data_IF_290897453435
#
_entry.id   IF_290897453435
#
_cell.length_a   1.000
_cell.length_b   1.000
_cell.length_c   1.000
_cell.angle_alpha   90.00
_cell.angle_beta   90.00
_cell.angle_gamma   90.00
#
_symmetry.space_group_name_H-M   'P 1'
#
loop_
_entity.id
_entity.type
_entity.pdbx_description
1 polymer ?
#
# COMPACT_ATOMS: atom_id res chain seq x y z
N UNK A 1 -0.61 0.55 -18.97
CA UNK A 1 -1.41 1.15 -17.43
C UNK A 1 -1.48 0.30 -16.33
N UNK A 2 -1.46 0.55 -15.64
CA UNK A 2 -2.12 -0.11 -14.05
C UNK A 2 -2.79 -0.05 -13.40
N UNK A 3 -3.00 0.22 -12.00
CA UNK A 3 -4.02 1.01 -11.69
C UNK A 3 -4.17 2.43 -11.37
N UNK A 4 -3.20 2.81 -12.04
CA UNK A 4 -3.46 4.46 -12.43
C UNK A 4 -3.46 4.60 -13.77
N UNK A 5 -5.29 4.84 -14.22
CA UNK A 5 -5.84 4.96 -15.57
C UNK A 5 -5.35 5.62 -16.25
N UNK A 6 -4.35 7.29 -15.72
CA UNK A 6 -4.20 8.51 -16.13
C UNK A 6 -2.74 8.32 -16.63
N UNK A 7 -2.22 7.04 -16.77
CA UNK A 7 -0.29 7.25 -17.10
C UNK A 7 -0.26 6.37 -17.96
N UNK A 8 0.21 7.12 -19.00
CA UNK A 8 0.68 6.38 -20.03
C UNK A 8 1.92 6.12 -20.45
N UNK A 9 2.58 4.91 -19.95
CA UNK A 9 4.20 4.57 -19.86
C UNK A 9 4.32 4.55 -21.54
N UNK A 10 3.37 3.95 -22.25
CA UNK A 10 3.87 3.74 -23.08
C UNK A 10 3.75 4.84 -24.63
N UNK A 11 3.73 6.04 -24.18
CA UNK A 11 3.25 7.04 -25.06
C UNK A 11 4.63 7.90 -25.54
N UNK A 12 4.38 7.77 -27.24
CA UNK A 12 5.97 7.87 -28.01
C UNK A 12 5.26 9.18 -29.31
N UNK A 13 4.07 9.91 -28.76
CA UNK A 13 4.12 11.24 -29.24
C UNK A 13 4.78 12.47 -28.84
N UNK A 14 5.00 13.16 -29.51
CA UNK A 14 5.61 14.54 -29.05
C UNK A 14 4.20 15.90 -29.56
N UNK A 15 2.98 14.82 -30.00
CA UNK A 15 2.59 15.90 -29.79
C UNK A 15 1.31 16.17 -28.67
N UNK A 16 0.60 17.13 -28.26
CA UNK A 16 -0.12 17.32 -27.17
C UNK A 16 -1.28 16.40 -27.56
N UNK A 17 -2.31 16.10 -26.44
CA UNK A 17 -3.21 15.16 -26.78
C UNK A 17 -2.93 13.59 -27.49
N UNK A 18 -2.07 13.43 -27.99
CA UNK A 18 -1.88 11.83 -28.47
C UNK A 18 -1.50 11.12 -27.29
N UNK A 19 -1.13 11.12 -26.13
CA UNK A 19 -0.34 10.58 -24.84
C UNK A 19 -1.01 8.95 -25.23
N UNK A 20 -2.69 9.09 -25.34
CA UNK A 20 -3.17 7.57 -25.54
C UNK A 20 -3.04 6.64 -26.33
N UNK A 21 -2.25 7.35 -27.73
CA UNK A 21 -2.61 6.67 -29.03
C UNK A 21 -0.96 6.07 -29.26
N UNK A 22 -0.80 5.01 -28.42
CA UNK A 22 0.54 4.12 -28.01
C UNK A 22 0.34 3.25 -29.18
N UNK A 23 -0.63 2.59 -29.76
CA UNK A 23 -0.65 1.22 -30.73
C UNK A 23 -0.55 1.81 -31.81
N UNK A 24 -0.61 3.09 -32.39
CA UNK A 24 -0.79 3.60 -34.10
C UNK A 24 0.39 4.48 -33.95
N UNK A 25 1.34 4.40 -33.10
CA UNK A 25 3.00 5.45 -33.40
C UNK A 25 3.63 4.41 -34.38
N UNK A 26 3.67 4.77 -35.53
CA UNK A 26 4.50 4.32 -36.39
C UNK A 26 6.66 3.67 -36.40
N UNK A 27 6.97 4.92 -35.26
CA UNK A 27 7.89 4.41 -34.66
C UNK A 27 8.14 3.17 -34.19
N UNK A 28 6.99 2.61 -33.60
CA UNK A 28 7.22 0.98 -33.38
C UNK A 28 6.23 0.09 -34.18
N UNK A 29 5.61 0.56 -35.33
CA UNK A 29 4.42 -0.18 -35.69
C UNK A 29 6.09 -1.43 -36.50
N UNK A 30 7.04 -1.32 -36.84
CA UNK A 30 7.65 -2.26 -37.04
C UNK A 30 8.28 -3.01 -35.99
N UNK A 31 8.02 -2.88 -34.59
CA UNK A 31 8.28 -3.91 -33.46
C UNK A 31 6.92 -4.58 -33.24
N UNK A 32 5.88 -4.53 -33.89
CA UNK A 32 4.70 -5.18 -33.04
C UNK A 32 3.84 -3.97 -32.17
N UNK A 33 4.23 -2.54 -32.49
CA UNK A 33 3.64 -1.73 -31.89
C UNK A 33 3.10 -1.08 -29.89
N UNK A 34 4.45 -1.49 -30.11
CA UNK A 34 4.74 -1.97 -28.49
C UNK A 34 5.75 -1.45 -28.00
N UNK A 35 6.21 -0.58 -26.79
CA UNK A 35 7.23 -0.59 -26.26
C UNK A 35 7.84 -1.74 -25.60
N UNK A 36 9.02 -2.50 -25.51
CA UNK A 36 9.79 -3.69 -25.09
C UNK A 36 10.01 -2.73 -23.55
N UNK A 37 10.60 -1.84 -23.03
CA UNK A 37 11.20 -0.90 -21.87
C UNK A 37 10.29 -0.42 -21.28
N UNK A 38 8.85 0.25 -21.41
CA UNK A 38 7.56 0.41 -20.48
C UNK A 38 7.35 -0.75 -19.88
N UNK A 39 7.53 -0.19 -18.24
CA UNK A 39 7.36 -0.63 -16.97
C UNK A 39 6.66 -0.21 -16.05
N UNK A 40 5.56 -1.30 -14.88
CA UNK A 40 4.96 -0.73 -14.19
C UNK A 40 5.77 -1.05 -12.81
N UNK A 41 6.66 -0.75 -12.26
CA UNK A 41 7.21 -1.15 -10.58
C UNK A 41 6.14 -1.41 -10.15
N UNK A 42 4.88 -1.21 -9.57
CA UNK A 42 3.75 -1.02 -9.08
C UNK A 42 3.42 -2.34 -9.59
N UNK A 43 3.06 -2.91 -10.43
CA UNK A 43 2.49 -4.26 -11.08
C UNK A 43 3.47 -5.66 -10.56
N UNK A 44 4.76 -5.18 -10.91
CA UNK A 44 5.95 -5.77 -10.27
C UNK A 44 5.77 -6.22 -8.99
N UNK A 45 5.73 -5.17 -8.08
CA UNK A 45 5.84 -5.37 -6.57
C UNK A 45 4.45 -5.69 -5.92
N UNK A 46 3.21 -5.90 -7.03
CA UNK A 46 2.35 -6.78 -6.27
C UNK A 46 2.33 -8.00 -6.91
N UNK A 47 3.27 -8.48 -7.74
CA UNK A 47 3.35 -9.35 -8.39
C UNK A 47 4.13 -10.31 -7.13
N UNK A 48 5.58 -9.80 -6.95
CA UNK A 48 5.85 -10.45 -5.46
C UNK A 48 5.37 -10.54 -4.38
N UNK A 49 4.20 -9.95 -3.91
CA UNK A 49 3.51 -9.52 -2.78
C UNK A 49 2.64 -10.66 -2.82
N UNK A 50 1.77 -11.26 -4.29
CA UNK A 50 0.57 -12.02 -4.02
C UNK A 50 1.02 -13.34 -4.55
N UNK A 51 2.37 -13.15 -5.45
CA UNK A 51 2.60 -14.98 -5.77
C UNK A 51 3.09 -15.43 -5.20
N UNK A 52 3.39 -15.69 -3.51
CA UNK A 52 3.49 -16.71 -2.36
C UNK A 52 2.25 -17.38 -2.26
N UNK A 53 1.13 -16.38 -2.02
CA UNK A 53 0.05 -17.20 -1.71
C UNK A 53 0.10 -18.31 -3.04
N UNK A 54 -0.03 -17.56 -4.45
CA UNK A 54 0.00 -18.47 -5.67
C UNK A 54 1.07 -20.19 -5.62
N UNK A 55 2.36 -20.08 -4.96
CA UNK A 55 2.91 -20.69 -4.79
C UNK A 55 2.52 -21.73 -3.84
N UNK A 56 1.67 -20.98 -2.22
CA UNK A 56 1.39 -21.86 -1.44
C UNK A 56 -0.11 -22.95 -1.69
N UNK A 57 -0.42 -22.02 -2.26
CA UNK A 57 -2.09 -23.04 -3.07
C UNK A 57 -1.57 -24.07 -4.04
N UNK A 58 -0.64 -23.95 -4.85
CA UNK A 58 0.18 -25.30 -5.88
C UNK A 58 0.62 -26.00 -4.86
N UNK A 59 0.86 -25.60 -3.72
CA UNK A 59 1.99 -26.86 -2.99
C UNK A 59 0.90 -27.60 -2.32
N UNK A 60 -0.01 -26.76 -1.75
CA UNK A 60 -1.34 -27.06 -1.16
C UNK A 60 -2.25 -28.67 -2.07
N UNK A 61 -1.85 -28.45 -3.14
CA UNK A 61 -2.75 -29.25 -4.59
C UNK A 61 -1.93 -30.26 -5.06
N UNK A 62 -0.32 -30.29 -4.35
CA UNK A 62 0.72 -31.42 -4.63
C UNK A 62 1.41 -30.99 -6.33
N UNK A 63 1.25 -29.59 -6.47
CA UNK A 63 1.90 -29.64 -7.94
C UNK A 63 3.25 -28.82 -7.45
N UNK A 64 4.51 -29.58 -7.09
CA UNK A 64 5.58 -29.25 -6.45
C UNK A 64 6.03 -28.30 -7.36
N UNK A 65 6.29 -28.77 -9.30
CA UNK A 65 7.12 -28.72 -10.05
C UNK A 65 7.02 -27.36 -10.76
N UNK A 66 4.99 -26.65 -10.55
CA UNK A 66 4.78 -25.67 -10.72
C UNK A 66 5.18 -24.45 -9.50
N UNK A 67 4.78 -24.79 -8.32
CA UNK A 67 5.26 -24.12 -6.97
C UNK A 67 7.11 -23.48 -7.25
N UNK A 68 7.79 -24.65 -7.51
CA UNK A 68 9.64 -24.02 -7.59
C UNK A 68 9.22 -23.15 -8.83
N UNK A 69 8.89 -23.43 -10.05
CA UNK A 69 9.04 -22.76 -11.06
C UNK A 69 8.05 -21.01 -11.02
N UNK A 70 6.84 -21.05 -10.20
CA UNK A 70 6.99 -19.79 -9.92
C UNK A 70 7.60 -18.95 -8.59
N UNK A 71 7.90 -19.95 -7.83
CA UNK A 71 9.02 -18.90 -6.91
C UNK A 71 10.19 -18.60 -7.22
N UNK A 72 10.90 -19.32 -8.65
CA UNK A 72 11.56 -18.81 -9.17
C UNK A 72 11.80 -17.74 -10.16
N UNK A 73 10.09 -17.54 -10.70
CA UNK A 73 9.79 -16.19 -11.33
C UNK A 73 9.74 -14.99 -9.86
N UNK A 74 9.61 -15.17 -8.86
CA UNK A 74 9.16 -14.29 -7.94
C UNK A 74 10.43 -13.69 -7.07
N UNK A 75 11.33 -14.72 -7.12
CA UNK A 75 12.76 -14.43 -6.77
C UNK A 75 13.82 -13.64 -7.68
N UNK A 76 13.30 -13.96 -8.85
CA UNK A 76 13.88 -13.10 -9.95
C UNK A 76 13.13 -11.67 -10.74
N UNK A 77 12.25 -11.76 -10.02
CA UNK A 77 11.36 -10.57 -10.23
C UNK A 77 11.92 -9.34 -9.10
N UNK A 78 11.84 -9.62 -7.88
CA UNK A 78 12.56 -9.64 -6.75
C UNK A 78 13.89 -8.67 -6.40
N UNK A 79 15.03 -9.74 -7.54
CA UNK A 79 16.06 -9.25 -7.59
C UNK A 79 16.21 -8.15 -8.78
N UNK A 80 15.65 -8.08 -10.17
CA UNK A 80 15.72 -7.55 -10.69
C UNK A 80 14.69 -5.69 -10.43
N UNK A 81 13.83 -5.93 -9.48
CA UNK A 81 13.45 -4.40 -8.93
C UNK A 81 14.41 -3.66 -7.94
N UNK A 82 15.47 -4.59 -7.31
CA UNK A 82 16.52 -4.56 -6.63
C UNK A 82 17.41 -3.58 -7.40
N UNK A 83 17.80 -4.47 -7.86
CA UNK A 83 18.97 -3.70 -9.49
C UNK A 83 18.62 -2.55 -9.60
N UNK A 84 16.88 -2.62 -10.55
CA UNK A 84 16.58 -1.30 -11.24
C UNK A 84 15.27 -0.60 -11.16
N UNK A 85 15.38 -0.83 -10.07
CA UNK A 85 13.83 -0.14 -9.62
C UNK A 85 14.01 0.63 -8.03
N UNK A 86 15.27 0.37 -7.34
CA UNK A 86 15.52 1.13 -5.94
C UNK A 86 16.74 2.14 -6.11
N UNK A 87 15.83 3.34 -5.65
CA UNK A 87 16.53 4.50 -6.52
C UNK A 87 17.09 5.17 -4.90
N UNK A 88 17.57 4.10 -4.05
CA UNK A 88 18.20 4.76 -2.47
C UNK A 88 17.75 4.77 -1.50
N UNK A 89 16.61 5.20 -1.75
CA UNK A 89 15.53 5.76 -0.69
C UNK A 89 14.02 5.70 -0.80
N UNK A 90 13.94 5.04 -1.89
CA UNK A 90 12.30 4.69 -2.17
C UNK A 90 12.40 4.02 -3.52
N UNK A 91 11.16 3.13 -4.18
CA UNK A 91 11.14 2.32 -5.42
C UNK A 91 10.27 3.69 -6.38
N UNK A 92 11.20 3.19 -7.46
CA UNK A 92 10.72 4.19 -9.02
C UNK A 92 9.53 3.75 -8.70
N UNK A 93 8.65 4.90 -9.70
CA UNK A 93 7.48 4.37 -10.36
C UNK A 93 7.20 3.69 -11.11
N UNK A 94 7.96 3.58 -12.39
CA UNK A 94 8.20 3.01 -13.37
C UNK A 94 9.12 3.41 -14.31
N UNK A 95 9.19 2.73 -15.54
CA UNK A 95 9.89 3.14 -16.86
C UNK A 95 9.00 3.18 -17.63
N UNK A 96 9.25 4.72 -18.55
CA UNK A 96 8.50 4.82 -19.69
C UNK A 96 8.77 4.05 -21.12
N UNK A 97 8.04 4.47 -22.35
CA UNK A 97 8.28 3.85 -23.40
C UNK A 97 9.77 3.91 -23.76
N UNK A 98 10.77 5.38 -23.50
CA UNK A 98 11.96 5.41 -24.04
C UNK A 98 13.20 4.92 -22.89
N UNK A 99 12.41 4.30 -21.69
CA UNK A 99 12.62 3.84 -20.84
C UNK A 99 13.91 5.13 -20.02
N UNK A 100 12.97 6.13 -19.93
CA UNK A 100 13.51 6.76 -18.89
C UNK A 100 12.56 7.05 -17.51
N UNK A 101 13.47 6.80 -16.31
CA UNK A 101 12.80 6.56 -14.97
C UNK A 101 11.46 7.73 -14.73
N UNK A 102 10.24 7.09 -14.15
CA UNK A 102 9.38 8.20 -13.23
C UNK A 102 9.41 7.85 -11.71
N UNK A 103 9.35 8.95 -11.19
CA UNK A 103 9.18 8.36 -9.59
C UNK A 103 10.85 8.36 -9.12
N UNK A 104 11.92 8.96 -9.64
CA UNK A 104 13.26 9.24 -9.46
C UNK A 104 13.40 10.31 -8.41
N UNK A 105 14.46 10.67 -7.67
CA UNK A 105 15.01 12.35 -7.07
C UNK A 105 15.81 13.01 -8.51
N UNK A 106 15.84 12.06 -9.38
CA UNK A 106 16.35 12.45 -10.32
C UNK A 106 15.30 12.79 -11.15
N UNK A 107 14.15 13.26 -11.28
CA UNK A 107 13.01 14.15 -11.90
C UNK A 107 13.05 15.12 -11.64
N UNK A 108 12.37 16.23 -12.32
CA UNK A 108 12.67 17.56 -11.83
C UNK A 108 11.08 17.90 -11.17
N UNK A 109 9.94 16.94 -11.48
CA UNK A 109 8.61 16.81 -10.56
C UNK A 109 8.42 15.29 -10.54
N UNK A 110 7.07 14.76 -9.92
CA UNK A 110 7.22 13.47 -9.58
C UNK A 110 8.23 12.40 -9.03
N UNK A 111 9.16 13.05 -8.29
CA UNK A 111 9.91 12.28 -7.89
C UNK A 111 9.49 10.78 -7.03
N UNK A 112 8.60 10.87 -6.14
CA UNK A 112 8.08 9.95 -5.84
C UNK A 112 7.04 9.31 -5.43
N UNK A 113 6.10 8.37 -6.27
CA UNK A 113 5.10 8.35 -5.84
C UNK A 113 4.75 6.81 -4.93
N UNK A 114 3.38 6.72 -4.47
CA UNK A 114 2.83 5.99 -3.08
C UNK A 114 2.47 4.64 -3.51
N UNK A 115 2.05 4.14 -5.08
CA UNK A 115 1.98 3.30 -5.77
C UNK A 115 2.78 1.50 -5.15
N UNK A 116 4.09 1.54 -5.38
CA UNK A 116 5.13 0.44 -5.70
C UNK A 116 5.27 0.22 -4.05
N UNK A 117 5.65 1.59 -3.58
CA UNK A 117 6.14 1.56 -2.00
C UNK A 117 5.51 0.20 -1.29
N UNK A 118 4.23 0.46 -0.80
CA UNK A 118 3.52 -0.67 0.00
C UNK A 118 3.69 -2.11 -0.11
N UNK A 119 3.71 -2.39 -1.78
CA UNK A 119 3.85 -3.60 -2.22
C UNK A 119 5.36 -3.87 -1.70
N UNK A 120 6.12 -3.31 -2.02
CA UNK A 120 7.46 -3.20 -2.09
C UNK A 120 8.15 -4.46 -0.82
N UNK A 121 7.75 -2.88 0.21
CA UNK A 121 8.04 -3.66 1.86
C UNK A 121 7.36 -4.96 2.41
N UNK A 122 5.77 -5.32 1.53
CA UNK A 122 5.14 -6.14 2.16
C UNK A 122 5.69 -7.45 1.17
N UNK A 123 6.73 -7.44 0.39
CA UNK A 123 7.53 -8.36 -0.18
C UNK A 123 8.64 -8.76 0.44
N UNK A 124 9.41 -8.12 1.15
CA UNK A 124 10.83 -8.23 2.26
C UNK A 124 12.01 -7.52 0.42
N UNK A 125 11.36 -6.90 0.26
CA UNK A 125 12.38 -6.39 -1.05
C UNK A 125 13.34 -5.48 -0.40
N UNK A 126 14.78 -6.06 -0.71
CA UNK A 126 15.82 -5.26 0.31
C UNK A 126 15.60 -4.92 1.64
N UNK A 127 15.07 -5.94 2.08
CA UNK A 127 14.88 -6.12 4.02
C UNK A 127 16.01 -6.23 4.25
N UNK A 128 16.51 -7.10 3.88
CA UNK A 128 17.86 -7.22 4.95
C UNK A 128 18.95 -5.73 4.55
N UNK A 129 19.02 -5.21 3.44
CA UNK A 129 19.72 -3.88 3.51
C UNK A 129 18.89 -2.29 4.15
N UNK A 130 18.15 -2.87 4.57
CA UNK A 130 17.22 -1.67 5.18
C UNK A 130 16.47 -0.81 4.21
N UNK A 131 15.69 -1.41 3.39
CA UNK A 131 15.18 -0.60 2.10
C UNK A 131 13.36 -0.30 3.04
N UNK A 132 13.02 -1.16 3.91
CA UNK A 132 11.39 -0.73 4.28
C UNK A 132 12.00 -0.05 5.14
N UNK A 133 12.39 0.67 5.77
CA UNK A 133 12.80 1.55 6.86
C UNK A 133 13.02 2.83 5.96
N UNK A 134 14.33 3.24 5.27
CA UNK A 134 14.29 3.92 3.86
C UNK A 134 13.36 4.69 3.70
N UNK A 135 12.36 3.68 2.83
CA UNK A 135 11.18 3.52 2.44
C UNK A 135 10.13 4.39 2.92
N UNK A 136 9.17 3.58 4.40
CA UNK A 136 9.36 4.51 5.18
C UNK A 136 9.19 5.49 5.79
N UNK A 137 10.42 5.90 5.76
CA UNK A 137 10.84 7.63 6.50
C UNK A 137 11.21 8.53 4.81
N UNK A 138 10.73 8.24 3.51
CA UNK A 138 10.73 8.99 2.54
C UNK A 138 8.64 9.04 2.39
N UNK A 139 8.64 8.20 2.49
CA UNK A 139 6.91 8.43 2.93
C UNK A 139 6.33 9.46 3.51
N UNK A 140 7.18 9.18 4.67
CA UNK A 140 6.52 10.22 5.77
C UNK A 140 7.09 11.74 5.45
N UNK A 141 8.58 11.71 5.09
CA UNK A 141 8.82 12.78 5.10
C UNK A 141 8.05 13.87 3.72
N UNK A 142 8.35 12.83 2.59
CA UNK A 142 7.55 13.38 1.25
C UNK A 142 6.43 13.40 1.20
N UNK A 143 5.65 12.60 1.75
CA UNK A 143 4.10 12.17 0.73
C UNK A 143 3.58 12.68 2.04
N UNK A 144 3.49 12.45 3.81
CA UNK A 144 2.54 12.66 4.58
C UNK A 144 1.81 14.33 4.70
N UNK A 145 0.75 13.89 5.12
CA UNK A 145 0.07 15.33 5.24
C UNK A 145 -1.13 15.19 6.57
N UNK A 146 -1.47 16.04 7.04
CA UNK A 146 -2.50 15.57 8.09
C UNK A 146 -4.07 15.30 7.93
N UNK A 147 -4.27 15.22 6.42
CA UNK A 147 -5.39 14.19 5.75
C UNK A 147 -4.92 12.81 4.82
N UNK A 148 -4.07 12.70 5.09
CA UNK A 148 -3.46 11.36 4.51
C UNK A 148 -1.87 11.92 3.41
N UNK A 149 -1.92 10.74 2.86
CA UNK A 149 -0.55 10.33 1.87
C UNK A 149 -1.21 10.95 0.87
N UNK A 150 -0.38 12.03 0.26
CA UNK A 150 -0.18 11.94 -1.16
C UNK A 150 -0.17 11.28 -2.21
N UNK A 151 -0.50 11.05 -3.36
CA UNK A 151 0.00 10.03 -4.15
C UNK A 151 1.45 10.12 -4.98
N UNK A 152 1.67 11.52 -5.09
CA UNK A 152 2.83 11.70 -5.38
C UNK A 152 3.07 13.01 -4.88
N UNK A 153 4.94 13.35 -5.27
CA UNK A 153 5.44 14.45 -4.88
C UNK A 153 6.93 15.00 -5.40
N UNK A 154 7.36 16.42 -5.95
CA UNK A 154 6.32 16.98 -6.08
C UNK A 154 5.10 16.93 -6.88
N UNK A 155 4.11 17.11 -7.00
CA UNK A 155 3.02 17.66 -7.83
C UNK A 155 3.41 17.89 -8.95
N UNK A 156 3.13 17.58 -10.19
CA UNK A 156 3.11 18.48 -11.98
C UNK A 156 2.28 19.26 -11.55
N UNK A 157 2.90 20.70 -12.30
CA UNK A 157 2.96 21.92 -12.75
C UNK A 157 2.58 22.31 -14.02
N UNK A 158 3.05 21.25 -15.14
CA UNK A 158 3.26 21.48 -16.85
C UNK A 158 2.76 20.26 -16.91
N UNK A 159 2.06 20.41 -18.28
CA UNK A 159 1.92 19.14 -19.12
C UNK A 159 3.14 17.58 -19.21
N UNK A 160 3.56 16.81 -19.13
CA UNK A 160 4.27 15.72 -19.68
C UNK A 160 3.74 15.00 -20.64
N UNK A 161 3.83 15.39 -21.96
CA UNK A 161 3.12 14.47 -22.99
C UNK A 161 3.51 12.98 -22.58
N UNK A 162 4.59 12.48 -22.19
CA UNK A 162 5.39 11.22 -22.09
C UNK A 162 4.37 10.51 -21.13
N UNK A 163 4.07 11.35 -19.89
CA UNK A 163 3.14 10.77 -18.48
C UNK A 163 1.84 10.67 -18.71
N UNK A 164 1.06 11.31 -19.94
CA UNK A 164 -0.07 11.37 -20.24
C UNK A 164 -1.06 12.43 -19.13
N UNK A 165 -2.39 11.96 -19.25
CA UNK A 165 -3.45 12.69 -18.67
C UNK A 165 -2.95 13.13 -17.00
N UNK A 166 -1.96 12.17 -16.04
CA UNK A 166 -2.11 12.79 -14.54
C UNK A 166 -1.31 14.04 -14.75
N UNK A 167 -0.15 14.19 -15.77
CA UNK A 167 0.49 15.40 -15.71
C UNK A 167 -0.62 16.94 -16.04
N UNK A 168 -2.27 16.51 -16.53
CA UNK A 168 -2.70 17.55 -16.76
C UNK A 168 -3.70 17.96 -15.62
N UNK A 169 -3.99 17.22 -14.95
CA UNK A 169 -4.56 17.69 -13.50
C UNK A 169 -4.15 18.68 -12.46
N UNK A 170 -4.88 19.33 -11.98
CA UNK A 170 -4.38 20.51 -11.26
C UNK A 170 -3.35 19.93 -10.19
N UNK A 171 -2.28 20.55 -9.19
CA UNK A 171 -1.83 20.10 -8.18
C UNK A 171 -2.57 19.84 -6.79
N UNK A 172 -2.42 18.83 -6.19
CA UNK A 172 -3.33 18.14 -5.15
C UNK A 172 -4.66 17.90 -5.62
N UNK A 173 -5.11 17.57 -6.76
CA UNK A 173 -6.29 16.97 -7.25
C UNK A 173 -6.39 15.86 -8.19
N UNK A 174 -7.11 14.94 -7.87
CA UNK A 174 -6.78 13.49 -8.51
C UNK A 174 -5.43 12.74 -8.33
N UNK A 175 -4.91 11.95 -9.41
CA UNK A 175 -3.49 11.43 -9.58
C UNK A 175 -2.64 12.48 -9.76
N UNK A 176 -2.74 13.55 -9.83
CA UNK A 176 -1.40 14.26 -9.45
C UNK A 176 -1.41 15.41 -8.39
N UNK A 177 -0.87 14.27 -7.10
CA UNK A 177 -0.56 14.47 -5.84
C UNK A 177 -2.12 14.82 -4.83
N UNK A 178 -3.00 14.36 -5.49
CA UNK A 178 -4.34 13.94 -4.15
C UNK A 178 -3.58 13.05 -3.38
N UNK A 179 -4.74 13.03 -2.09
CA UNK A 179 -4.91 11.55 -1.48
C UNK A 179 -5.60 10.90 -1.75
N UNK A 180 -5.25 9.49 -2.44
CA UNK A 180 -6.23 8.46 -2.67
C UNK A 180 -6.21 7.60 -1.46
N UNK A 181 -7.54 7.49 -0.99
CA UNK A 181 -7.80 7.12 0.35
C UNK A 181 -7.32 5.07 0.79
N UNK A 182 -7.46 4.57 -0.61
CA UNK A 182 -7.33 3.44 -0.66
C UNK A 182 -6.10 2.97 -0.70
N UNK A 183 -5.06 4.18 -1.69
CA UNK A 183 -3.46 3.36 -1.41
C UNK A 183 -2.93 4.05 -0.45
N UNK A 184 -3.63 4.68 0.57
CA UNK A 184 -2.84 5.10 1.84
C UNK A 184 -3.38 4.22 2.50
N UNK A 185 -4.31 3.06 2.98
CA UNK A 185 -4.61 1.81 3.03
C UNK A 185 -3.49 0.77 2.73
N UNK A 186 -2.54 0.64 1.48
CA UNK A 186 -1.66 -0.20 1.38
C UNK A 186 -0.46 0.01 1.99
N UNK A 187 0.11 1.22 2.10
CA UNK A 187 0.86 2.05 3.14
C UNK A 187 0.92 1.74 4.80
N UNK A 188 -0.29 1.58 5.33
CA UNK A 188 -0.97 1.46 6.55
C UNK A 188 -0.34 -0.22 6.96
N UNK A 189 -0.99 -1.15 5.71
CA UNK A 189 -0.37 -2.67 6.11
C UNK A 189 0.81 -2.68 5.75
N UNK A 190 1.65 -1.96 4.84
CA UNK A 190 3.38 -1.95 4.62
C UNK A 190 4.15 -1.82 6.03
N UNK A 191 3.10 -0.17 6.50
CA UNK A 191 4.00 0.08 8.38
C UNK A 191 3.86 -1.15 9.31
N UNK A 192 3.09 -1.60 9.09
CA UNK A 192 2.31 -2.03 10.45
C UNK A 192 3.25 -3.64 10.29
N UNK A 193 3.17 -4.06 8.99
CA UNK A 193 3.83 -5.37 8.27
C UNK A 193 5.58 -5.04 8.37
N UNK A 194 6.06 -4.07 8.45
CA UNK A 194 7.50 -3.91 8.82
C UNK A 194 7.42 -3.72 10.40
N UNK A 195 7.01 -3.53 11.16
CA UNK A 195 6.58 -3.49 12.85
C UNK A 195 6.61 -2.23 12.79
N UNK A 196 6.23 -1.10 12.19
CA UNK A 196 6.01 0.79 12.74
C UNK A 196 4.87 0.94 12.87
N UNK A 197 4.13 0.02 13.96
CA UNK A 197 2.72 0.05 14.58
C UNK A 197 2.78 1.61 14.61
N UNK A 198 2.96 2.83 15.37
CA UNK A 198 2.83 3.71 15.55
C UNK A 198 2.69 4.59 14.27
N UNK A 199 3.33 4.35 13.37
CA UNK A 199 3.17 5.45 12.44
C UNK A 199 1.94 4.37 11.68
N UNK A 200 1.39 3.14 11.02
CA UNK A 200 0.63 2.69 10.87
C UNK A 200 -0.42 3.11 11.35
N UNK A 201 -0.94 3.20 12.47
CA UNK A 201 -1.80 3.91 13.50
C UNK A 201 -2.20 5.55 12.94
N UNK A 202 -0.64 6.09 12.70
CA UNK A 202 -0.76 7.07 12.86
C UNK A 202 -1.70 7.68 10.84
N UNK A 203 -1.06 6.88 10.22
CA UNK A 203 -1.44 6.84 8.97
C UNK A 203 -3.63 6.42 9.10
N UNK A 204 -3.49 5.41 9.84
CA UNK A 204 -5.16 5.09 9.84
C UNK A 204 -5.97 6.31 10.34
N UNK A 205 -5.35 6.56 11.27
CA UNK A 205 -5.94 7.70 11.53
C UNK A 205 -6.26 8.89 10.82
N UNK A 206 -5.42 9.11 10.24
CA UNK A 206 -5.42 10.64 9.38
C UNK A 206 -6.61 10.11 8.01
N UNK A 207 -6.92 9.11 7.64
CA UNK A 207 -7.99 9.47 6.43
C UNK A 207 -9.20 8.28 7.30
N UNK A 208 -9.47 7.66 8.28
CA UNK A 208 -10.29 6.90 8.68
C UNK A 208 -11.81 7.96 9.47
N UNK A 209 -12.71 7.70 9.00
CA UNK A 209 -13.73 8.81 9.08
C UNK A 209 -14.24 9.10 10.73
N UNK A 210 -13.83 7.86 11.54
CA UNK A 210 -14.15 8.02 12.82
C UNK A 210 -12.83 9.10 13.65
N UNK A 211 -11.91 10.13 12.94
CA UNK A 211 -11.09 10.53 13.13
C UNK A 211 -11.05 11.80 12.61
N UNK A 212 -11.87 12.26 11.63
CA UNK A 212 -12.36 13.62 11.17
C UNK A 212 -13.14 14.01 11.10
N UNK A 213 -13.94 13.99 12.29
CA UNK A 213 -14.66 14.84 13.15
C UNK A 213 -14.65 16.03 13.55
N UNK A 214 -12.96 16.39 13.74
CA UNK A 214 -12.54 17.46 14.37
C UNK A 214 -12.42 18.57 13.18
N UNK A 215 -12.09 17.43 11.91
CA UNK A 215 -12.15 18.65 10.44
C UNK A 215 -12.84 18.32 9.67
N UNK A 216 -14.08 18.18 10.27
CA UNK A 216 -15.57 17.94 9.27
C UNK A 216 -15.80 19.14 8.59
N UNK A 217 -15.51 20.39 8.98
CA UNK A 217 -15.81 21.80 8.14
C UNK A 217 -15.29 21.51 6.63
N UNK A 218 -13.96 21.27 7.03
CA UNK A 218 -12.68 20.95 6.08
C UNK A 218 -13.27 19.56 4.95
N UNK A 219 -13.41 18.63 5.83
CA UNK A 219 -13.39 17.27 4.97
C UNK A 219 -15.06 17.14 4.13
N UNK A 220 -16.02 17.70 4.46
CA UNK A 220 -17.55 18.03 3.78
C UNK A 220 -17.71 16.58 3.30
N UNK A 221 -17.66 15.46 3.54
CA UNK A 221 -17.86 14.06 3.10
C UNK A 221 -19.49 13.91 4.35
N UNK A 222 -19.61 12.54 4.05
CA UNK A 222 -20.84 12.39 4.83
C UNK A 222 -20.22 11.50 5.96
N UNK A 223 -20.72 11.70 7.10
CA UNK A 223 -20.21 11.38 8.05
C UNK A 223 -19.97 9.36 8.36
N UNK A 224 -19.12 8.75 8.71
CA UNK A 224 -18.24 7.63 8.41
C UNK A 224 -18.41 6.96 6.86
N UNK A 225 -18.14 7.99 6.30
CA UNK A 225 -17.86 7.57 4.62
C UNK A 225 -16.51 8.10 4.28
N UNK A 226 -15.52 6.93 3.49
CA UNK A 226 -14.56 7.23 2.64
C UNK A 226 -14.79 8.24 1.33
N UNK A 227 -14.00 8.88 1.48
CA UNK A 227 -13.86 9.87 -0.04
C UNK A 227 -13.17 8.95 -1.15
N UNK A 228 -13.05 8.66 -1.99
CA UNK A 228 -12.34 8.36 -2.94
C UNK A 228 -10.93 9.16 -2.75
N UNK A 229 -11.27 10.38 -3.06
CA UNK A 229 -9.52 11.27 -3.11
C UNK A 229 -10.33 12.36 -2.11
N UNK A 230 -9.39 12.94 -1.29
CA UNK A 230 -9.21 13.93 -0.66
C UNK A 230 -8.17 14.99 -1.35
N UNK A 231 -8.45 16.49 -1.09
CA UNK A 231 -7.58 17.61 -2.17
C UNK A 231 -6.43 17.34 -1.05
N UNK A 232 -5.41 17.34 -1.87
CA UNK A 232 -3.75 17.94 -0.99
C UNK A 232 -3.53 18.68 -1.24
N UNK A 233 -2.24 18.98 -0.91
CA UNK A 233 -1.96 20.27 -0.10
C UNK A 233 -1.91 21.22 -1.12
N UNK A 234 -1.98 21.03 -2.55
CA UNK A 234 -1.32 22.38 -3.64
C UNK A 234 -2.87 22.36 -4.17
N UNK A 235 -4.26 21.69 -3.59
CA UNK A 235 -5.16 21.61 -4.09
C UNK A 235 -6.05 23.13 -4.05
N UNK A 236 -6.24 23.39 -5.54
CA UNK A 236 -7.07 24.87 -5.39
C UNK A 236 -6.05 26.47 -4.95
N UNK A 237 -4.62 25.55 -5.36
CA UNK A 237 -4.21 27.05 -5.37
C UNK A 237 -4.12 27.45 -6.55
N UNK A 238 -4.12 28.61 -7.12
CA UNK A 238 -3.24 29.75 -8.03
C UNK A 238 -1.59 29.63 -7.78
N UNK A 239 -1.03 29.15 -8.54
CA UNK A 239 0.08 29.75 -8.73
C UNK A 239 0.80 31.00 -8.18
N UNK A 240 1.42 30.23 -6.33
CA UNK A 240 1.98 31.27 -5.36
C UNK A 240 0.50 31.20 -4.67
N UNK A 241 -0.24 30.50 -4.62
CA UNK A 241 -1.19 30.63 -3.25
C UNK A 241 -1.30 29.66 -2.52
N UNK A 242 -1.79 29.28 -1.13
CA UNK A 242 -2.10 27.98 -0.55
C UNK A 242 -3.39 27.80 -1.07
N UNK A 243 -3.15 26.49 -1.21
CA UNK A 243 -4.47 25.61 -1.45
C UNK A 243 -5.74 26.18 -1.01
N UNK A 244 -6.76 26.10 -1.06
CA UNK A 244 -8.20 26.17 -0.71
C UNK A 244 -8.80 24.75 -0.23
N UNK A 245 -8.64 24.04 -1.27
CA UNK A 245 -9.59 22.97 -1.13
C UNK A 245 -8.62 21.18 -0.61
N UNK A 246 -7.37 21.70 -0.05
CA UNK A 246 -6.49 21.32 1.06
C UNK A 246 -7.31 20.40 2.24
N UNK A 247 -7.45 19.03 2.49
CA UNK A 247 -7.89 17.94 3.04
C UNK A 247 -9.81 18.04 2.60
N UNK A 248 -10.50 18.44 1.57
CA UNK A 248 -11.66 17.97 1.20
C UNK A 248 -11.84 17.03 0.51
N UNK A 249 -12.69 15.70 0.94
CA UNK A 249 -12.73 14.93 0.46
C UNK A 249 -14.23 15.17 -0.71
N UNK A 250 -13.63 14.28 -2.10
CA UNK A 250 -14.43 14.41 -3.04
C UNK A 250 -14.84 12.34 -3.74
N UNK A 251 -15.80 12.56 -4.23
CA UNK A 251 -16.36 11.17 -4.84
C UNK A 251 -16.84 9.85 -3.83
N UNK A 252 -17.34 11.08 -2.86
CA UNK A 252 -17.94 9.37 -1.51
C UNK A 252 -18.49 8.62 -2.20
N UNK A 253 -18.46 7.03 -1.43
CA UNK A 253 -19.04 5.97 -2.12
C UNK A 253 -18.34 4.94 -3.24
N UNK A 254 -17.93 6.09 -4.17
CA UNK A 254 -17.13 5.59 -4.90
C UNK A 254 -15.17 4.65 -5.17
N UNK A 255 -15.04 4.38 -3.66
CA UNK A 255 -14.01 3.77 -3.61
C UNK A 255 -13.77 2.39 -2.57
N UNK A 256 -12.93 1.43 -2.85
CA UNK A 256 -12.68 0.20 -2.21
C UNK A 256 -11.85 -0.06 -1.24
N UNK A 257 -11.79 1.85 -0.31
CA UNK A 257 -11.15 2.34 0.94
C UNK A 257 -11.79 1.53 1.56
N UNK A 258 -12.82 1.43 2.10
CA UNK A 258 -13.64 0.82 3.17
C UNK A 258 -13.08 -0.85 3.37
N UNK A 259 -13.36 -1.50 2.85
CA UNK A 259 -12.52 -2.87 2.49
C UNK A 259 -11.47 -2.78 2.52
N UNK A 260 -10.02 -2.32 2.39
CA UNK A 260 -8.80 -1.94 2.51
C UNK A 260 -8.47 -1.76 3.70
N UNK A 261 -9.38 -0.49 4.30
CA UNK A 261 -8.67 -0.17 5.58
C UNK A 261 -9.56 -1.01 6.69
N UNK A 262 -10.70 -1.80 6.60
CA UNK A 262 -11.06 -3.15 7.03
C UNK A 262 -9.80 -4.21 7.16
N UNK A 263 -9.47 -4.25 6.22
CA UNK A 263 -8.45 -5.04 6.12
C UNK A 263 -7.26 -4.41 6.62
N UNK A 264 -6.61 -3.49 6.70
CA UNK A 264 -5.75 -2.70 6.95
C UNK A 264 -5.58 -2.92 8.59
N UNK A 265 -6.66 -2.26 9.75
CA UNK A 265 -7.19 -2.39 10.71
C UNK A 265 -6.71 -3.63 11.22
N UNK A 266 -7.74 -4.78 10.78
CA UNK A 266 -8.19 -5.70 11.76
C UNK A 266 -6.76 -6.92 11.19
N UNK A 267 -6.08 -6.92 10.08
CA UNK A 267 -5.38 -8.22 9.66
C UNK A 267 -4.18 -7.51 10.15
N UNK A 268 -3.87 -6.05 9.86
CA UNK A 268 -1.94 -5.96 9.81
C UNK A 268 -2.35 -4.92 11.06
N UNK A 269 -2.79 -4.13 11.78
CA UNK A 269 -2.72 -3.07 12.91
C UNK A 269 -3.01 -4.23 13.91
N UNK A 270 -4.28 -4.91 14.24
CA UNK A 270 -4.50 -5.93 14.75
C UNK A 270 -3.64 -6.84 15.05
N UNK A 271 -3.79 -7.31 13.89
CA UNK A 271 -2.99 -8.32 13.18
C UNK A 271 -3.34 -9.99 13.57
N UNK A 272 -5.10 -10.06 13.35
CA UNK A 272 -5.97 -10.93 13.42
C UNK A 272 -6.21 -11.50 12.19
N UNK A 273 -5.35 -12.53 11.40
CA UNK A 273 -5.86 -12.71 10.13
C UNK A 273 -5.99 -13.94 9.84
N UNK A 274 -6.31 -14.55 8.52
CA UNK A 274 -6.53 -15.81 8.42
C UNK A 274 -5.44 -16.46 7.82
N UNK A 275 -4.90 -17.85 8.43
CA UNK A 275 -3.59 -18.63 7.70
C UNK A 275 -4.32 -19.74 7.43
N UNK A 276 -3.37 -20.51 6.49
CA UNK A 276 -4.21 -21.87 5.60
C UNK A 276 -4.06 -23.19 7.35
N UNK A 277 -3.57 -23.12 7.82
CA UNK A 277 -3.35 -23.76 9.30
C UNK A 277 -4.02 -23.53 10.30
N UNK A 278 -4.51 -21.95 10.34
CA UNK A 278 -5.68 -21.79 11.99
C UNK A 278 -5.44 -19.89 11.51
N UNK A 279 -5.58 -19.62 12.82
CA UNK A 279 -6.38 -18.01 12.84
C UNK A 279 -4.70 -17.12 13.34
N UNK A 280 -3.88 -16.60 12.58
CA UNK A 280 -2.67 -16.23 13.07
C UNK A 280 -3.18 -14.81 13.65
N UNK A 281 -2.12 -14.87 14.72
CA UNK A 281 -2.18 -13.46 15.99
C UNK A 281 -1.01 -12.60 15.79
N UNK A 282 -0.49 -11.45 14.70
CA UNK A 282 0.41 -10.65 14.74
C UNK A 282 0.09 -9.30 15.10
N UNK A 283 0.03 -8.78 16.09
CA UNK A 283 -0.48 -7.44 16.27
C UNK A 283 0.82 -6.50 16.33
N UNK A 284 0.30 -5.09 15.36
CA UNK A 284 1.51 -3.94 14.90
C UNK A 284 0.82 -2.91 15.54
N UNK A 285 0.81 -2.56 16.78
CA UNK A 285 -0.05 -1.80 17.57
C UNK A 285 0.85 -0.45 18.13
N UNK A 286 0.43 0.51 18.29
CA UNK A 286 0.82 1.61 18.94
C UNK A 286 1.57 1.07 20.09
N UNK A 287 2.92 1.82 20.59
CA UNK A 287 3.54 1.35 21.37
C UNK A 287 2.81 1.96 22.97
N UNK A 288 2.42 3.18 22.42
CA UNK A 288 1.37 3.84 23.83
C UNK A 288 -0.01 2.87 24.50
N UNK A 289 -0.31 1.93 23.55
CA UNK A 289 -1.42 0.72 24.08
C UNK A 289 -0.58 -0.19 25.05
N UNK A 290 -1.21 -0.34 26.04
CA UNK A 290 -1.26 -1.24 27.34
C UNK A 290 -1.59 -2.71 26.79
N UNK A 291 -2.09 -2.96 24.81
CA UNK A 291 -2.84 -4.10 24.73
C UNK A 291 -4.03 -3.85 23.71
N UNK A 292 -4.91 -5.10 24.00
CA UNK A 292 -6.18 -4.87 23.01
C UNK A 292 -6.91 -5.95 23.05
N UNK A 293 -8.47 -5.96 23.26
CA UNK A 293 -9.61 -6.97 23.07
C UNK A 293 -9.89 -7.18 21.60
N UNK A 294 -10.35 -8.64 21.24
CA UNK A 294 -11.04 -8.74 20.18
C UNK A 294 -11.86 -10.39 20.32
N UNK A 295 -13.03 -10.41 19.44
CA UNK A 295 -13.78 -11.55 19.52
C UNK A 295 -13.41 -11.58 17.89
N UNK A 296 -13.13 -12.78 17.62
CA UNK A 296 -13.11 -13.58 16.22
C UNK A 296 -13.77 -14.70 15.60
N UNK A 297 -14.70 -14.89 14.83
CA UNK A 297 -15.47 -15.64 14.71
C UNK A 297 -14.39 -16.55 13.24
N UNK A 298 -14.22 -17.71 13.38
CA UNK A 298 -13.28 -18.35 12.33
C UNK A 298 -13.37 -19.44 12.46
N UNK A 299 -13.72 -20.36 11.15
CA UNK A 299 -13.77 -21.55 10.76
C UNK A 299 -14.43 -22.52 11.37
N UNK A 300 -16.03 -22.08 12.37
CA UNK A 300 -16.61 -22.68 12.88
C UNK A 300 -16.42 -22.72 14.34
N UNK A 301 -15.51 -21.68 14.93
CA UNK A 301 -15.11 -21.65 16.39
C UNK A 301 -15.29 -20.08 16.58
N UNK A 302 -15.19 -19.21 17.55
CA UNK A 302 -15.49 -18.60 18.18
C UNK A 302 -13.57 -18.57 19.06
N UNK A 303 -13.37 -16.95 18.52
CA UNK A 303 -11.71 -16.76 19.90
C UNK A 303 -11.79 -15.10 20.49
N UNK A 304 -11.73 -15.64 21.84
CA UNK A 304 -11.83 -14.02 22.77
C UNK A 304 -10.97 -13.68 23.03
N UNK A 305 -9.82 -12.69 22.00
CA UNK A 305 -8.40 -12.64 21.94
C UNK A 305 -8.18 -11.91 23.20
N UNK A 306 -7.35 -11.81 23.82
CA UNK A 306 -6.50 -10.65 25.07
C UNK A 306 -5.00 -10.80 24.37
N UNK A 307 -5.07 -9.62 23.83
CA UNK A 307 -3.49 -8.99 23.74
C UNK A 307 -2.83 -8.16 24.68
N UNK A 308 -1.54 -8.67 25.40
CA UNK A 308 -1.11 -7.31 26.46
C UNK A 308 0.43 -7.06 25.76
N UNK A 309 0.58 -5.97 26.30
CA UNK A 309 1.71 -4.83 25.46
C UNK A 309 2.59 -4.47 26.71
N UNK A 310 3.11 -4.90 28.17
CA UNK A 310 3.74 -4.75 28.71
C UNK A 310 5.76 -3.97 28.48
N UNK A 311 5.76 -4.52 27.28
CA UNK A 311 7.20 -4.25 27.23
C UNK A 311 7.22 -2.25 25.95
N UNK A 312 5.62 -2.17 25.89
CA UNK A 312 5.22 -1.00 24.93
C UNK A 312 6.04 -0.98 23.54
N UNK A 313 5.84 -2.35 22.61
CA UNK A 313 6.41 -2.46 21.81
C UNK A 313 5.26 -2.26 20.56
N UNK A 314 6.54 -2.26 19.58
CA UNK A 314 4.70 -1.71 18.30
C UNK A 314 4.74 -3.38 17.76
N UNK A 315 5.55 -4.87 17.69
CA UNK A 315 5.28 -5.69 17.16
C UNK A 315 6.31 -6.64 17.72
N UNK A 316 6.02 -8.00 18.04
CA UNK A 316 6.47 -8.82 18.47
C UNK A 316 5.57 -10.22 19.20
N UNK A 317 5.29 -11.17 19.30
CA UNK A 317 4.53 -12.28 20.22
C UNK A 317 5.44 -12.50 20.87
N UNK A 318 5.76 -12.62 21.81
CA UNK A 318 6.49 -13.57 23.04
C UNK A 318 5.77 -14.64 23.65
N UNK A 319 4.52 -15.18 23.46
CA UNK A 319 4.02 -16.36 23.97
C UNK A 319 2.27 -16.07 23.85
N UNK A 320 1.44 -17.60 23.89
CA UNK A 320 0.50 -16.92 23.11
C UNK A 320 -0.04 -18.93 24.19
N UNK A 321 -1.19 -18.57 24.76
CA UNK A 321 -1.99 -19.77 25.49
C UNK A 321 -3.16 -19.53 24.86
N UNK A 322 -3.80 -20.64 24.79
CA UNK A 322 -5.23 -21.16 24.75
C UNK A 322 -5.95 -22.34 25.46
N UNK A 323 -7.37 -21.28 26.06
CA UNK A 323 -7.75 -22.18 26.52
C UNK A 323 -6.64 -22.85 27.87
N UNK A 324 -5.99 -21.65 28.42
CA UNK A 324 -5.14 -22.44 29.62
C UNK A 324 -3.97 -22.82 29.06
N UNK A 325 -3.43 -23.44 27.99
CA UNK A 325 -2.73 -24.27 27.33
C UNK A 325 -1.53 -23.48 26.58
N UNK A 326 -0.17 -23.12 26.99
CA UNK A 326 0.22 -22.47 25.98
C UNK A 326 1.05 -23.25 24.53
N UNK A 327 0.89 -22.59 23.30
CA UNK A 327 1.22 -23.04 21.91
C UNK A 327 2.72 -22.34 21.77
N UNK A 328 3.38 -23.24 20.63
CA UNK A 328 4.17 -22.92 19.55
C UNK A 328 3.99 -22.05 18.13
N UNK A 329 4.16 -20.66 18.19
CA UNK A 329 4.11 -19.89 17.77
C UNK A 329 3.28 -19.08 17.91
N UNK A 330 2.54 -18.45 16.80
CA UNK A 330 1.34 -17.43 16.76
C UNK A 330 -0.06 -17.92 15.71
N UNK A 331 -0.10 -18.96 15.55
CA UNK A 331 -0.99 -19.58 14.73
C UNK A 331 -2.27 -20.60 15.62
N UNK A 332 -3.04 -20.00 16.08
CA UNK A 332 -4.43 -20.64 16.11
C UNK A 332 -4.90 -21.70 16.29
N UNK A 333 -5.23 -23.06 16.47
CA UNK A 333 -5.60 -24.16 16.09
C UNK A 333 -6.89 -23.91 15.26
N UNK A 334 -7.85 -24.10 14.40
CA UNK A 334 -9.46 -24.00 13.81
C UNK A 334 -9.75 -25.17 14.32
N UNK A 335 -10.51 -24.98 15.62
CA UNK A 335 -11.07 -25.86 16.02
C UNK A 335 -12.35 -26.39 15.63
N UNK A 336 -13.14 -25.46 15.16
CA UNK A 336 -14.33 -26.24 14.03
C UNK A 336 -15.32 -26.54 14.60
N UNK A 337 -15.11 -26.31 16.32
CA UNK A 337 -16.46 -26.93 17.46
C UNK A 337 -17.93 -26.36 17.45
N UNK A 338 -18.12 -25.27 17.13
CA UNK A 338 -18.93 -24.53 17.52
C UNK A 338 -18.28 -23.54 18.95
N UNK A 339 -17.68 -23.84 19.80
CA UNK A 339 -17.26 -23.19 21.15
C UNK A 339 -16.35 -22.00 20.83
N UNK A 340 -16.34 -21.15 22.22
CA UNK A 340 -15.61 -19.86 21.90
C UNK A 340 -13.98 -20.30 23.00
N UNK A 341 -12.80 -20.16 22.58
CA UNK A 341 -12.15 -20.69 22.87
C UNK A 341 -11.59 -19.36 23.79
N UNK A 342 -10.92 -18.79 24.69
CA UNK A 342 -10.23 -17.63 25.18
C UNK A 342 -8.47 -17.89 24.88
N UNK A 343 -7.91 -16.46 24.45
CA UNK A 343 -6.79 -16.61 23.80
C UNK A 343 -6.06 -15.50 24.51
N UNK A 344 -4.71 -16.04 25.02
CA UNK A 344 -3.89 -14.32 25.79
C UNK A 344 -2.70 -14.80 25.03
N UNK A 345 -2.34 -13.86 24.90
CA UNK A 345 -1.31 -13.02 23.76
C UNK A 345 -0.25 -11.84 24.77
N UNK A 346 1.00 -12.15 24.82
CA UNK A 346 1.86 -11.47 25.11
C UNK A 346 2.64 -11.14 23.90
N UNK A 347 3.11 -9.54 24.12
CA UNK A 347 3.64 -9.06 23.44
C UNK A 347 4.92 -9.07 23.80
N UNK A 348 6.12 -9.11 22.89
CA UNK A 348 8.04 -8.65 23.54
C UNK A 348 8.84 -9.40 22.45
#
# INVERSE_FOLDING_TARGET
>A
ADWNDCINLSCFSDTPGESFQTYTNPKFAAEGGYSKVAESVMVATLFTYTGPNYVAILKHLGMDAEADAAQAEIDKMKANIMESAWDGDWFLRAYDANGEKMGSKECEEGQIFIEPQGFAIMSDIGKDQGCDKKTLAAIDERLNTQHGLVLNNPAFTKYYIQYGEISTYPGGYKENAGIFTHNNAWIICAAAYAGAGDQAFKYYSEIAPAFTEETSDIHKTEPYVYGQMIGGKDAGSDIGKPGNHFGQGKNSWLTGTAAWNMVAISQYILGISADFDGLKIDPSIPAAWDGMTATRQFRGATYDIKVSNPDHINKGVKSVVVDGNAIEGNVLPAFGDGKTHTVEVVMG
#
